data_IF_734693465412
#
_entry.id   IF_734693465412
#
_cell.length_a   1.000
_cell.length_b   1.000
_cell.length_c   1.000
_cell.angle_alpha   90.00
_cell.angle_beta   90.00
_cell.angle_gamma   90.00
#
_symmetry.space_group_name_H-M   'P 1'
#
loop_
_entity.id
_entity.type
_entity.pdbx_description
1 polymer ?
#
# COMPACT_ATOMS: atom_id res chain seq x y z
N UNK A 1 -19.17 35.48 52.60
CA UNK A 1 -19.51 35.36 51.32
C UNK A 1 -18.24 34.07 50.21
N UNK A 2 -18.30 32.95 50.65
CA UNK A 2 -17.34 32.48 49.44
C UNK A 2 -17.74 31.78 48.42
N UNK A 3 -18.38 32.29 47.84
CA UNK A 3 -19.20 31.16 46.45
C UNK A 3 -18.20 31.39 45.19
N UNK A 4 -17.37 32.64 44.97
CA UNK A 4 -16.75 32.42 43.80
C UNK A 4 -15.90 31.27 43.56
N UNK A 5 -15.07 31.31 44.29
CA UNK A 5 -13.87 30.44 44.70
C UNK A 5 -14.05 28.96 44.81
N UNK A 6 -15.22 28.38 44.96
CA UNK A 6 -15.95 27.07 44.27
C UNK A 6 -16.34 26.76 42.89
N UNK A 7 -16.98 27.69 42.60
CA UNK A 7 -17.46 28.26 41.24
C UNK A 7 -16.35 28.22 40.26
N UNK A 8 -15.53 28.43 41.13
CA UNK A 8 -13.95 29.11 39.87
C UNK A 8 -13.32 27.29 39.32
N UNK A 9 -13.13 26.75 41.13
CA UNK A 9 -12.96 25.42 41.02
C UNK A 9 -13.48 24.48 40.33
N UNK A 10 -14.76 24.58 40.04
CA UNK A 10 -15.69 23.44 39.06
C UNK A 10 -15.13 24.19 37.70
N UNK A 11 -15.45 25.24 37.57
CA UNK A 11 -14.79 25.70 36.08
C UNK A 11 -13.48 25.27 35.71
N UNK A 12 -12.60 25.19 36.67
CA UNK A 12 -11.02 24.85 36.15
C UNK A 12 -11.18 23.23 36.07
N UNK A 13 -12.02 22.14 36.99
CA UNK A 13 -12.13 20.91 36.73
C UNK A 13 -12.65 20.55 35.48
N UNK A 14 -14.08 21.25 34.74
CA UNK A 14 -15.00 20.83 33.77
C UNK A 14 -14.25 21.29 32.62
N UNK A 15 -13.29 22.22 32.52
CA UNK A 15 -12.50 22.48 31.25
C UNK A 15 -11.16 21.61 31.40
N UNK A 16 -10.36 21.21 32.27
CA UNK A 16 -9.41 20.15 32.29
C UNK A 16 -10.07 18.74 32.22
N UNK A 17 -11.40 18.46 33.11
CA UNK A 17 -11.87 17.03 32.60
C UNK A 17 -12.59 17.30 30.84
N UNK A 18 -12.55 17.95 30.27
CA UNK A 18 -13.08 18.35 28.73
C UNK A 18 -12.07 18.11 28.27
N UNK A 19 -10.72 18.54 28.26
CA UNK A 19 -9.49 18.46 27.55
C UNK A 19 -9.12 17.58 28.04
N UNK A 20 -8.85 16.30 29.18
CA UNK A 20 -8.57 15.36 29.24
C UNK A 20 -9.71 14.08 28.34
N UNK A 21 -10.61 14.30 28.68
CA UNK A 21 -11.82 13.26 27.41
C UNK A 21 -11.15 13.63 25.96
N UNK A 22 -11.45 14.98 25.14
CA UNK A 22 -10.38 14.96 23.80
C UNK A 22 -9.22 14.50 23.58
N UNK A 23 -8.41 14.73 24.68
CA UNK A 23 -6.75 14.27 24.41
C UNK A 23 -7.24 12.51 24.76
N UNK A 24 -8.09 11.87 25.64
CA UNK A 24 -8.03 10.45 25.48
C UNK A 24 -8.54 10.09 24.14
N UNK A 25 -9.67 10.50 23.36
CA UNK A 25 -10.45 10.24 22.45
C UNK A 25 -9.69 10.13 21.16
N UNK A 26 -8.42 11.08 21.01
CA UNK A 26 -7.44 11.36 20.02
C UNK A 26 -6.45 10.87 20.01
N UNK A 27 -5.61 10.29 21.64
CA UNK A 27 -4.71 9.30 21.78
C UNK A 27 -5.44 8.02 21.10
N UNK A 28 -6.31 7.84 21.18
CA UNK A 28 -7.11 6.50 21.24
C UNK A 28 -7.50 6.16 19.40
N UNK A 29 -7.71 7.79 19.22
CA UNK A 29 -7.12 7.66 17.52
C UNK A 29 -6.27 7.60 16.58
N UNK A 30 -4.86 8.00 17.45
CA UNK A 30 -3.72 8.16 16.59
C UNK A 30 -3.21 6.66 16.65
N UNK A 31 -3.67 5.81 18.01
CA UNK A 31 -3.23 4.46 18.58
C UNK A 31 -3.86 3.67 17.85
N UNK A 32 -5.41 3.57 17.27
CA UNK A 32 -5.72 2.80 16.11
C UNK A 32 -5.49 3.54 14.85
N UNK A 33 -5.15 4.69 14.47
CA UNK A 33 -4.89 4.79 12.82
C UNK A 33 -3.45 4.33 12.99
N UNK A 34 -2.38 3.64 13.51
CA UNK A 34 -1.47 2.63 13.31
C UNK A 34 -2.31 1.57 12.57
N UNK A 35 -2.64 1.32 11.07
CA UNK A 35 -2.85 0.57 10.27
C UNK A 35 -2.33 -1.14 11.33
N UNK A 36 -3.62 -1.53 12.08
CA UNK A 36 -3.33 -2.74 12.24
C UNK A 36 -3.49 -3.52 10.57
N UNK A 37 -2.31 -3.74 10.52
CA UNK A 37 -1.89 -4.81 9.33
C UNK A 37 -2.80 -6.25 10.16
N UNK A 38 -3.61 -6.51 9.87
CA UNK A 38 -4.95 -7.83 10.34
C UNK A 38 -4.19 -8.45 9.07
N UNK A 39 -3.71 -10.03 9.70
CA UNK A 39 -2.77 -10.62 8.95
C UNK A 39 -3.66 -10.99 7.66
N UNK A 40 -4.04 -9.96 6.41
CA UNK A 40 -4.94 -10.27 5.61
C UNK A 40 -3.89 -11.02 4.93
N UNK A 41 -3.84 -12.19 4.42
CA UNK A 41 -2.88 -12.77 3.31
C UNK A 41 -2.92 -11.95 1.87
N UNK A 42 -1.51 -11.34 1.77
CA UNK A 42 -1.76 -10.69 0.50
C UNK A 42 -2.74 -11.29 -0.89
N UNK A 43 -3.89 -10.76 -1.03
CA UNK A 43 -4.30 -11.32 -1.84
C UNK A 43 -4.10 -10.93 -3.75
N UNK A 44 -3.81 -12.30 -3.99
CA UNK A 44 -3.34 -12.44 -5.54
C UNK A 44 -4.24 -11.72 -6.43
N UNK A 45 -3.43 -10.95 -7.61
CA UNK A 45 -4.78 -9.84 -8.25
C UNK A 45 -5.71 -10.82 -8.78
N UNK A 46 -5.63 -12.31 -9.41
CA UNK A 46 -6.58 -12.62 -9.54
C UNK A 46 -7.77 -13.49 -8.49
N UNK A 47 -7.47 -13.29 -7.35
CA UNK A 47 -8.15 -13.31 -6.39
C UNK A 47 -8.96 -11.99 -5.87
N UNK A 48 -8.53 -10.85 -5.80
CA UNK A 48 -8.42 -9.92 -5.86
C UNK A 48 -10.18 -9.04 -6.66
N UNK A 49 -9.56 -9.62 -8.07
CA UNK A 49 -10.77 -10.04 -9.03
C UNK A 49 -11.75 -10.48 -8.95
N UNK A 50 -11.60 -11.94 -8.52
CA UNK A 50 -12.70 -12.93 -8.18
C UNK A 50 -13.73 -12.11 -6.91
N UNK A 51 -12.82 -11.64 -6.56
CA UNK A 51 -13.77 -11.06 -5.25
C UNK A 51 -14.51 -10.06 -5.83
N UNK A 52 -14.45 -9.28 -6.46
CA UNK A 52 -14.49 -7.90 -7.01
C UNK A 52 -16.09 -8.34 -7.95
N UNK A 53 -16.36 -9.05 -8.51
CA UNK A 53 -16.93 -10.05 -9.38
C UNK A 53 -18.03 -11.05 -8.62
N UNK A 54 -17.68 -11.04 -7.53
CA UNK A 54 -18.76 -11.95 -7.15
C UNK A 54 -19.05 -10.68 -6.16
N UNK A 55 -18.57 -9.75 -5.67
CA UNK A 55 -19.58 -8.83 -5.22
C UNK A 55 -20.65 -7.71 -5.98
N UNK A 56 -20.12 -7.82 -6.93
CA UNK A 56 -21.46 -6.96 -8.13
C UNK A 56 -22.44 -8.16 -8.52
N UNK A 57 -21.83 -9.75 -8.38
CA UNK A 57 -23.08 -10.24 -8.35
C UNK A 57 -24.07 -10.33 -7.33
N UNK A 58 -23.35 -10.73 -5.67
CA UNK A 58 -24.32 -10.24 -4.61
C UNK A 58 -24.67 -8.86 -4.45
N UNK A 59 -24.36 -7.74 -4.54
CA UNK A 59 -24.81 -6.88 -4.76
C UNK A 59 -25.63 -5.83 -5.41
N UNK A 60 -25.43 -6.30 -6.62
CA UNK A 60 -25.20 -5.48 -7.88
C UNK A 60 -27.05 -6.37 -8.69
N UNK A 61 -26.68 -7.85 -8.13
CA UNK A 61 -27.68 -8.64 -8.60
C UNK A 61 -27.29 -8.52 -9.91
N UNK A 62 -26.10 -8.59 -10.62
CA UNK A 62 -25.61 -8.45 -11.74
C UNK A 62 -25.81 -9.84 -12.91
N UNK A 63 -25.96 -10.18 -13.92
CA UNK A 63 -26.32 -10.68 -15.01
C UNK A 63 -25.41 -11.04 -15.45
N UNK A 64 -25.06 -12.53 -16.33
CA UNK A 64 -23.79 -13.67 -16.12
C UNK A 64 -23.05 -12.18 -17.55
N UNK A 65 -24.17 -11.81 -18.28
CA UNK A 65 -23.81 -10.96 -19.30
C UNK A 65 -23.46 -9.81 -18.86
N UNK A 66 -23.78 -9.16 -18.04
CA UNK A 66 -22.76 -7.78 -17.23
C UNK A 66 -21.63 -8.18 -16.47
N UNK A 67 -21.33 -9.04 -16.03
CA UNK A 67 -20.44 -10.18 -15.16
C UNK A 67 -19.10 -10.07 -16.30
N UNK A 68 -19.32 -10.14 -17.93
CA UNK A 68 -18.74 -10.70 -18.59
C UNK A 68 -18.16 -9.35 -19.32
N UNK A 69 -18.67 -8.32 -19.55
CA UNK A 69 -18.86 -6.99 -20.23
C UNK A 69 -17.60 -6.18 -19.11
N UNK A 70 -18.03 -6.24 -17.72
CA UNK A 70 -17.05 -5.85 -16.79
C UNK A 70 -15.97 -6.33 -16.43
N UNK A 71 -15.59 -7.71 -17.10
CA UNK A 71 -14.51 -8.51 -17.26
C UNK A 71 -13.69 -7.84 -18.45
N UNK A 72 -14.18 -7.65 -19.31
CA UNK A 72 -13.73 -6.87 -20.88
C UNK A 72 -13.16 -5.95 -20.28
N UNK A 73 -13.93 -4.82 -19.49
CA UNK A 73 -14.14 -3.56 -18.98
C UNK A 73 -12.31 -3.49 -18.27
N UNK A 74 -12.15 -4.37 -17.49
CA UNK A 74 -11.09 -4.34 -16.88
C UNK A 74 -10.06 -4.44 -17.30
N UNK A 75 -10.28 -5.83 -18.48
CA UNK A 75 -8.93 -6.59 -18.87
C UNK A 75 -8.22 -4.92 -19.85
N UNK A 76 -9.49 -3.83 -20.44
CA UNK A 76 -9.29 -3.17 -21.14
C UNK A 76 -8.05 -1.72 -20.68
N UNK A 77 -8.58 -1.90 -18.94
CA UNK A 77 -8.10 -0.83 -18.16
C UNK A 77 -6.91 -1.70 -17.90
N UNK A 78 -6.74 -2.73 -17.41
CA UNK A 78 -5.24 -3.34 -17.78
C UNK A 78 -4.14 -2.80 -18.39
N UNK A 79 -4.38 -3.33 -19.67
CA UNK A 79 -3.60 -2.98 -20.95
C UNK A 79 -3.51 -1.46 -21.07
N UNK A 80 -4.74 -0.58 -20.55
CA UNK A 80 -4.11 0.98 -20.57
C UNK A 80 -2.82 1.40 -19.93
N UNK A 81 -3.82 0.84 -18.43
CA UNK A 81 -2.42 0.72 -17.38
C UNK A 81 -1.10 0.65 -17.27
N UNK A 82 -0.90 -0.63 -18.29
CA UNK A 82 0.60 -1.62 -18.74
C UNK A 82 1.58 -0.37 -19.56
N UNK A 83 0.30 0.14 -20.99
CA UNK A 83 1.14 1.00 -21.45
C UNK A 83 1.59 2.30 -21.07
N UNK A 84 0.51 3.00 -19.87
CA UNK A 84 0.89 4.45 -19.29
C UNK A 84 2.68 4.04 -18.36
N UNK A 85 2.57 2.81 -18.09
CA UNK A 85 3.63 2.24 -17.34
C UNK A 85 5.00 2.47 -18.28
N UNK A 86 4.58 1.95 -19.42
CA UNK A 86 5.54 1.36 -20.14
C UNK A 86 6.42 2.92 -20.57
N UNK A 87 5.53 4.15 -20.88
CA UNK A 87 5.23 5.49 -21.11
C UNK A 87 5.93 6.14 -20.34
N UNK A 88 5.70 5.62 -18.86
CA UNK A 88 6.32 6.89 -18.00
C UNK A 88 7.63 6.26 -17.25
N UNK A 89 8.08 5.13 -17.56
CA UNK A 89 8.97 4.08 -17.51
C UNK A 89 10.46 5.33 -17.61
N UNK A 90 10.79 5.47 -18.53
CA UNK A 90 11.64 6.60 -18.80
C UNK A 90 11.86 7.58 -18.28
N UNK A 91 10.57 8.51 -18.40
CA UNK A 91 10.50 9.70 -17.77
C UNK A 91 10.49 9.46 -15.90
N UNK A 92 10.27 8.38 -15.64
CA UNK A 92 10.85 8.53 -14.04
C UNK A 92 12.46 8.34 -13.97
N UNK A 93 12.58 7.62 -14.69
CA UNK A 93 13.93 6.83 -14.76
C UNK A 93 15.03 8.48 -15.25
N UNK A 94 14.68 8.93 -15.63
CA UNK A 94 15.09 10.49 -15.91
C UNK A 94 15.23 11.07 -14.60
N UNK A 95 13.49 11.69 -13.97
CA UNK A 95 14.05 12.22 -12.77
C UNK A 95 13.94 11.54 -11.57
N UNK A 96 14.77 10.16 -11.92
CA UNK A 96 15.76 9.46 -10.57
C UNK A 96 17.20 9.95 -10.81
N UNK A 97 17.77 9.81 -12.06
CA UNK A 97 18.62 10.54 -12.56
C UNK A 97 19.16 11.45 -12.20
N UNK A 98 18.47 12.87 -12.11
CA UNK A 98 18.11 14.19 -12.02
C UNK A 98 18.84 14.30 -10.60
N UNK A 99 17.25 13.45 -10.02
CA UNK A 99 17.49 13.79 -8.42
C UNK A 99 19.13 13.29 -7.71
N UNK A 100 19.58 12.14 -8.42
CA UNK A 100 21.12 11.40 -7.94
C UNK A 100 21.86 12.29 -8.36
N UNK A 101 21.93 13.32 -9.48
CA UNK A 101 23.04 14.47 -9.79
C UNK A 101 22.84 15.44 -8.73
N UNK A 102 21.56 15.97 -8.52
CA UNK A 102 21.64 16.73 -7.38
C UNK A 102 21.90 16.35 -5.63
N UNK A 103 21.80 15.30 -5.53
CA UNK A 103 22.19 14.92 -4.53
C UNK A 103 23.87 14.47 -4.45
N UNK A 104 24.54 14.23 -5.49
CA UNK A 104 25.74 14.18 -5.53
C UNK A 104 26.69 15.37 -5.59
N UNK A 105 25.91 16.73 -6.11
CA UNK A 105 26.54 18.06 -5.99
C UNK A 105 26.28 18.49 -4.71
N UNK A 106 25.99 18.08 -3.83
CA UNK A 106 25.85 18.84 -2.53
C UNK A 106 26.79 18.08 -1.43
N UNK A 107 27.41 17.02 -2.00
CA UNK A 107 27.85 15.86 -0.75
C UNK A 107 29.56 15.58 -1.58
N UNK A 108 30.28 15.53 -0.38
CA UNK A 108 31.92 15.46 -0.53
C UNK A 108 32.09 14.62 -1.08
N UNK A 109 33.72 14.27 -2.05
CA UNK A 109 33.65 12.99 -2.53
C UNK A 109 33.78 11.83 -1.84
N UNK A 110 34.10 11.77 -0.41
CA UNK A 110 34.19 10.79 0.33
C UNK A 110 32.26 9.70 0.74
N UNK A 111 31.54 10.64 0.95
CA UNK A 111 30.12 10.79 0.75
C UNK A 111 29.69 10.27 -0.66
N UNK A 112 30.02 10.91 -1.86
CA UNK A 112 29.15 10.36 -2.98
C UNK A 112 29.51 8.80 -3.14
N UNK A 113 31.10 8.09 -2.91
CA UNK A 113 31.60 7.13 -2.89
C UNK A 113 30.58 6.03 -2.06
N UNK A 114 30.24 6.56 -1.05
CA UNK A 114 29.32 5.65 -0.05
C UNK A 114 27.66 6.22 -0.23
N UNK A 115 27.26 6.50 -1.04
CA UNK A 115 26.41 6.96 -1.34
C UNK A 115 26.24 6.13 -2.65
N UNK A 116 26.86 5.72 -3.29
CA UNK A 116 27.13 5.32 -5.21
C UNK A 116 26.57 3.71 -4.62
N UNK A 117 27.69 3.48 -3.50
CA UNK A 117 27.76 1.88 -3.08
C UNK A 117 26.01 1.40 -2.56
N UNK A 118 25.84 2.10 -1.37
CA UNK A 118 24.50 2.03 -0.72
C UNK A 118 22.85 1.99 -1.87
N UNK A 119 23.37 2.83 -2.95
CA UNK A 119 22.52 2.36 -4.20
C UNK A 119 22.63 1.35 -5.04
N UNK A 120 23.59 0.84 -4.91
CA UNK A 120 23.87 -0.22 -5.46
C UNK A 120 23.53 -1.53 -5.12
N UNK A 121 23.63 -1.42 -3.63
CA UNK A 121 22.97 -2.60 -2.75
C UNK A 121 21.52 -2.57 -2.57
N UNK A 122 20.84 -1.61 -2.92
CA UNK A 122 19.16 -1.07 -2.60
C UNK A 122 19.21 -1.75 -3.91
N UNK A 123 20.04 -1.62 -5.08
CA UNK A 123 19.18 -2.46 -6.34
C UNK A 123 19.46 -3.84 -6.49
N UNK A 124 20.13 -4.32 -6.38
CA UNK A 124 20.99 -5.47 -5.98
C UNK A 124 19.72 -6.42 -4.60
N UNK A 125 19.44 -5.64 -3.78
CA UNK A 125 18.30 -6.17 -3.08
C UNK A 125 16.99 -6.65 -3.79
N UNK A 126 16.31 -5.44 -4.72
CA UNK A 126 15.11 -5.67 -5.19
C UNK A 126 15.20 -6.06 -6.44
N UNK A 127 16.07 -6.56 -6.76
CA UNK A 127 16.55 -7.80 -8.34
C UNK A 127 16.36 -8.80 -7.51
N UNK A 128 17.29 -9.46 -6.17
CA UNK A 128 17.12 -10.70 -5.67
C UNK A 128 15.13 -10.82 -5.19
N UNK A 129 14.72 -9.76 -4.79
CA UNK A 129 13.50 -9.86 -3.73
C UNK A 129 12.23 -10.71 -5.49
N UNK A 130 12.39 -9.56 -6.48
CA UNK A 130 12.11 -9.76 -7.81
C UNK A 130 12.32 -11.15 -8.13
N UNK A 131 13.84 -11.96 -8.50
CA UNK A 131 13.98 -13.26 -8.80
C UNK A 131 13.19 -14.06 -7.73
N UNK A 132 13.42 -13.91 -6.66
CA UNK A 132 12.90 -15.23 -5.38
C UNK A 132 11.21 -14.60 -5.66
N UNK A 133 10.61 -14.05 -5.85
CA UNK A 133 9.36 -13.64 -6.42
C UNK A 133 8.69 -14.13 -7.38
N UNK A 134 9.33 -14.34 -8.60
CA UNK A 134 9.19 -14.82 -9.90
C UNK A 134 9.31 -16.55 -9.88
N UNK A 135 10.44 -17.12 -9.39
CA UNK A 135 11.06 -18.52 -8.93
C UNK A 135 9.96 -19.50 -8.21
N UNK A 136 9.28 -18.19 -6.92
CA UNK A 136 8.05 -18.65 -6.30
C UNK A 136 6.55 -18.65 -7.06
N UNK A 137 6.41 -17.98 -7.92
CA UNK A 137 5.28 -18.11 -9.08
C UNK A 137 5.65 -19.28 -9.70
N UNK A 138 6.77 -19.68 -10.21
CA UNK A 138 6.94 -20.57 -11.17
C UNK A 138 7.06 -22.30 -10.42
N UNK A 139 7.56 -22.08 -9.45
CA UNK A 139 6.84 -23.03 -8.17
C UNK A 139 5.84 -23.49 -8.25
N UNK A 140 4.66 -22.49 -7.92
CA UNK A 140 3.19 -22.62 -7.36
C UNK A 140 2.54 -22.29 -8.45
N UNK A 141 2.87 -22.14 -9.69
CA UNK A 141 2.29 -22.78 -11.13
C UNK A 141 2.55 -24.34 -11.21
N UNK A 142 4.19 -24.33 -11.48
CA UNK A 142 4.71 -26.27 -11.86
C UNK A 142 3.52 -26.98 -10.58
N UNK A 143 3.35 -26.84 -9.87
CA UNK A 143 2.77 -27.34 -8.40
C UNK A 143 0.96 -27.77 -8.82
N UNK A 144 0.72 -26.64 -9.29
CA UNK A 144 -0.92 -27.18 -9.97
C UNK A 144 -0.92 -27.83 -11.37
N UNK A 145 -0.16 -27.98 -11.67
CA UNK A 145 -0.15 -29.06 -13.32
C UNK A 145 -0.80 -30.33 -12.70
N UNK A 146 0.08 -30.84 -11.78
CA UNK A 146 0.22 -32.06 -11.63
C UNK A 146 -0.67 -32.78 -10.61
N UNK A 147 -1.56 -32.44 -10.47
CA UNK A 147 -3.02 -32.97 -9.65
C UNK A 147 -3.76 -34.00 -10.57
N UNK A 148 -3.68 -35.31 -10.61
CA UNK A 148 -4.03 -36.21 -11.19
C UNK A 148 -5.49 -36.10 -11.23
N UNK A 149 -6.11 -36.44 -12.29
CA UNK A 149 -7.88 -36.43 -12.70
C UNK A 149 -8.36 -38.03 -11.06
N UNK A 150 -9.06 -37.10 -10.48
CA UNK A 150 -9.63 -38.50 -9.34
C UNK A 150 -9.93 -39.19 -10.22
N UNK A 151 -9.95 -40.18 -10.68
CA UNK A 151 -10.99 -41.55 -11.50
C UNK A 151 -12.35 -41.90 -10.92
#
# INVERSE_FOLDING_TARGET
>A
MPKSRLATLAYLVLVFGSGTMVGAVAHRLYVTSSVTASTVVPKTPAQARKDFLEKLKVRLTASPDQVTQVNTILDEAKQKYSRLELEAKPLRDKIDEERVEGILAVLTPEQQKNYLAWRAEVKAKREQKALAEKVQAEKAAGVQSATPPTR
#
